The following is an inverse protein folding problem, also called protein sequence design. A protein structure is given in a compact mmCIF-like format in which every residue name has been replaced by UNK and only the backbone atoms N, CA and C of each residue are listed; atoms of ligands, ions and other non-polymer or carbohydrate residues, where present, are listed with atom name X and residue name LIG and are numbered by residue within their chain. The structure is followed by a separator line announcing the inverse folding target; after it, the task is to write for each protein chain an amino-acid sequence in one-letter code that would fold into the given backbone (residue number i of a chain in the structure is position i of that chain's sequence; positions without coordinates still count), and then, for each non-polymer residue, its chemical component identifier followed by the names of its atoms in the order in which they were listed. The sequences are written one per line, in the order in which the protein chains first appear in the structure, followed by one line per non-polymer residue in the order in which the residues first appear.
data_IF_054895568709
#
_entry.id   IF_054895568709
#
_cell.length_a   1.000
_cell.length_b   1.000
_cell.length_c   1.000
_cell.angle_alpha   90.00
_cell.angle_beta   90.00
_cell.angle_gamma   90.00
#
_symmetry.space_group_name_H-M   'P 1'
#
loop_
_entity.id
_entity.type
_entity.pdbx_description
1 polymer ?
#
# COMPACT_ATOMS: atom_id res chain seq x y z
N UNK A 1 -11.97 -23.80 15.22
CA UNK A 1 -13.44 -23.32 15.82
C UNK A 1 -14.22 -24.59 15.64
N UNK A 2 -14.36 -24.15 13.91
CA UNK A 2 -15.42 -25.43 13.87
C UNK A 2 -15.08 -27.10 14.41
N UNK A 3 -14.34 -27.62 14.42
CA UNK A 3 -13.94 -29.08 15.31
C UNK A 3 -14.56 -28.86 16.43
N UNK A 4 -14.02 -27.62 17.16
CA UNK A 4 -14.32 -27.83 18.96
C UNK A 4 -15.75 -27.45 19.32
N UNK A 5 -16.72 -27.20 18.26
CA UNK A 5 -17.91 -26.79 17.91
C UNK A 5 -18.85 -28.30 17.77
N UNK A 6 -18.22 -28.66 16.85
CA UNK A 6 -18.88 -30.03 16.76
C UNK A 6 -18.35 -31.27 17.60
N UNK A 7 -17.19 -31.66 18.64
CA UNK A 7 -17.07 -32.55 19.22
C UNK A 7 -17.07 -32.09 20.81
N UNK A 8 -18.14 -31.06 20.92
CA UNK A 8 -18.28 -30.14 22.02
C UNK A 8 -17.46 -30.98 23.44
N UNK A 9 -16.51 -31.52 23.68
CA UNK A 9 -15.86 -32.32 24.35
C UNK A 9 -14.11 -31.77 24.56
N UNK A 10 -14.04 -30.82 25.23
CA UNK A 10 -12.84 -29.94 25.51
C UNK A 10 -13.04 -29.46 27.09
N UNK A 11 -12.46 -29.37 28.03
CA UNK A 11 -11.66 -28.92 28.93
C UNK A 11 -10.72 -27.71 28.84
N UNK A 12 -11.40 -26.39 29.09
CA UNK A 12 -10.30 -25.59 28.77
C UNK A 12 -10.39 -25.34 30.38
N UNK A 13 -8.57 -24.99 30.62
CA UNK A 13 -8.02 -25.08 31.35
C UNK A 13 -7.92 -23.15 31.78
N UNK A 14 -9.17 -22.31 32.10
CA UNK A 14 -9.29 -21.25 32.17
C UNK A 14 -8.43 -20.68 32.85
N UNK A 15 -7.65 -20.68 33.48
CA UNK A 15 -6.26 -20.25 33.48
C UNK A 15 -5.59 -20.13 32.73
N UNK A 16 -5.28 -20.84 32.66
CA UNK A 16 -3.93 -21.20 31.39
C UNK A 16 -4.14 -20.20 30.12
N UNK A 17 -5.50 -20.49 29.67
CA UNK A 17 -5.67 -19.52 28.83
C UNK A 17 -6.45 -18.06 29.10
N UNK A 18 -6.80 -17.64 30.23
CA UNK A 18 -5.82 -16.69 30.86
C UNK A 18 -4.75 -15.48 30.42
N UNK A 19 -3.87 -16.45 31.38
CA UNK A 19 -2.19 -16.03 31.16
C UNK A 19 -1.79 -16.07 29.80
N UNK A 20 -2.59 -16.93 28.89
CA UNK A 20 -1.48 -16.63 27.66
C UNK A 20 -2.55 -15.64 26.96
N UNK A 21 -3.38 -15.14 26.83
CA UNK A 21 -4.31 -14.24 26.59
C UNK A 21 -3.54 -13.00 27.09
N UNK A 22 -3.53 -12.77 28.11
CA UNK A 22 -3.02 -12.08 29.12
C UNK A 22 -1.68 -11.20 28.45
N UNK A 23 -0.55 -12.41 28.22
CA UNK A 23 0.91 -12.10 27.59
C UNK A 23 0.29 -11.52 26.62
N UNK A 24 -0.18 -11.88 25.27
CA UNK A 24 -0.67 -12.57 24.28
C UNK A 24 -0.73 -10.48 24.02
N UNK A 25 -1.66 -9.88 24.74
CA UNK A 25 -1.85 -8.25 25.30
C UNK A 25 -1.09 -7.15 25.27
N UNK A 26 -0.06 -7.88 26.29
CA UNK A 26 1.10 -7.47 26.86
C UNK A 26 1.77 -7.17 25.45
N UNK A 27 2.26 -8.41 24.32
CA UNK A 27 2.97 -8.48 23.82
C UNK A 27 2.94 -7.37 22.56
N UNK A 28 1.61 -7.44 22.40
CA UNK A 28 0.64 -6.51 21.57
C UNK A 28 0.97 -5.04 21.14
N UNK A 29 0.82 -4.37 22.97
CA UNK A 29 0.80 -3.07 23.20
C UNK A 29 1.98 -2.44 23.36
N UNK A 30 3.24 -3.22 24.12
CA UNK A 30 5.02 -3.47 23.20
C UNK A 30 5.20 -3.58 22.10
N UNK A 31 4.62 -3.72 21.63
CA UNK A 31 4.51 -4.07 19.90
C UNK A 31 4.01 -2.41 19.15
N UNK A 32 2.94 -2.13 19.49
CA UNK A 32 2.52 -1.03 19.25
C UNK A 32 2.93 0.18 19.96
N UNK A 33 3.59 -0.05 21.24
CA UNK A 33 4.32 1.22 21.83
C UNK A 33 5.40 1.31 20.71
N UNK A 34 6.66 0.42 20.66
CA UNK A 34 7.68 0.28 19.90
C UNK A 34 6.96 1.15 18.18
N UNK A 35 6.00 1.18 17.46
CA UNK A 35 5.69 1.77 16.71
C UNK A 35 5.32 2.99 16.64
N UNK A 36 4.84 3.69 17.54
CA UNK A 36 4.66 4.74 17.99
C UNK A 36 5.75 5.86 18.61
N UNK A 37 6.76 5.09 18.70
CA UNK A 37 8.08 5.43 19.65
C UNK A 37 9.23 5.36 18.42
N UNK A 38 8.68 5.23 17.29
CA UNK A 38 9.26 5.24 15.88
C UNK A 38 9.96 6.81 15.65
N UNK A 39 9.85 7.89 16.22
CA UNK A 39 10.34 9.06 15.64
C UNK A 39 11.96 8.38 15.07
N UNK A 40 11.94 8.20 14.11
CA UNK A 40 13.33 8.24 12.67
C UNK A 40 14.45 8.78 13.75
N UNK A 41 15.21 7.58 14.50
CA UNK A 41 15.95 7.63 14.80
C UNK A 41 16.80 6.15 14.95
N UNK A 42 17.04 5.52 13.74
CA UNK A 42 18.10 4.58 13.64
C UNK A 42 18.68 4.87 11.83
N UNK A 43 19.16 5.30 11.10
CA UNK A 43 19.22 5.28 9.75
C UNK A 43 20.31 3.87 10.21
N UNK A 44 19.95 2.82 9.68
CA UNK A 44 20.86 1.31 9.58
C UNK A 44 20.82 1.26 8.14
N UNK A 45 21.78 2.37 7.25
CA UNK A 45 22.22 2.03 5.62
C UNK A 45 22.53 0.29 5.36
N UNK A 46 21.96 -0.36 4.73
CA UNK A 46 22.81 -1.60 3.85
C UNK A 46 22.58 -0.34 2.64
N UNK A 47 23.55 -0.09 2.41
CA UNK A 47 24.40 0.09 0.51
C UNK A 47 24.56 -1.62 0.16
N UNK A 48 23.32 -1.99 -0.03
CA UNK A 48 23.58 -2.88 -1.82
C UNK A 48 23.24 -2.06 -2.64
N UNK A 49 25.48 -2.05 -3.44
CA UNK A 49 25.73 -1.81 -4.75
C UNK A 49 25.02 -2.15 -5.61
N UNK A 50 25.50 -1.58 -6.43
CA UNK A 50 25.33 -2.08 -8.25
C UNK A 50 24.30 -1.54 -8.91
N UNK A 51 23.80 -0.75 -9.29
CA UNK A 51 24.56 -0.34 -10.75
C UNK A 51 25.18 1.08 -10.90
N UNK A 52 26.32 0.71 -11.84
CA UNK A 52 26.78 1.91 -12.37
C UNK A 52 25.96 3.28 -13.37
N UNK A 53 26.04 4.05 -13.24
CA UNK A 53 25.85 4.96 -15.02
C UNK A 53 26.62 6.10 -14.41
N UNK A 54 27.93 7.16 -14.88
CA UNK A 54 28.21 8.15 -15.40
C UNK A 54 27.03 9.22 -15.37
N UNK A 55 26.85 10.29 -15.05
CA UNK A 55 27.00 11.76 -15.88
C UNK A 55 26.56 12.68 -15.06
N UNK A 56 27.42 13.85 -14.90
CA UNK A 56 27.45 15.20 -14.87
C UNK A 56 26.01 15.71 -14.86
N UNK A 57 26.14 16.89 -13.77
CA UNK A 57 25.25 18.28 -13.67
C UNK A 57 24.25 18.01 -13.98
N UNK A 58 23.25 18.34 -12.66
CA UNK A 58 21.47 18.57 -12.88
C UNK A 58 21.39 18.47 -11.38
N UNK A 59 21.30 19.54 -10.50
CA UNK A 59 20.60 19.81 -9.55
C UNK A 59 19.15 19.32 -9.28
N UNK A 60 19.03 17.96 -8.83
CA UNK A 60 17.30 17.42 -8.21
C UNK A 60 17.79 16.54 -6.71
N UNK A 61 16.81 17.63 -5.91
CA UNK A 61 16.86 16.95 -4.89
C UNK A 61 15.74 15.75 -5.07
N UNK A 62 16.36 14.73 -4.31
CA UNK A 62 15.21 13.17 -4.58
C UNK A 62 13.85 14.06 -3.40
N UNK A 63 12.86 13.92 -3.69
CA UNK A 63 11.74 14.08 -2.73
C UNK A 63 11.52 12.96 -1.73
N UNK A 64 11.15 13.76 -0.54
CA UNK A 64 11.44 12.94 0.85
C UNK A 64 11.00 11.42 0.86
N UNK A 65 12.10 10.34 0.71
CA UNK A 65 11.08 9.00 0.71
C UNK A 65 9.93 9.00 1.89
N UNK A 66 8.98 8.53 1.80
CA UNK A 66 8.27 8.29 2.94
C UNK A 66 8.25 7.19 3.37
N UNK A 67 9.16 7.08 4.32
CA UNK A 67 9.17 5.82 5.58
C UNK A 67 7.67 5.22 6.17
N UNK A 68 6.55 5.11 5.32
CA UNK A 68 5.31 5.56 5.84
C UNK A 68 4.44 4.07 5.92
N UNK A 69 4.62 3.58 4.19
CA UNK A 69 3.73 2.99 3.90
C UNK A 69 3.74 1.34 4.73
N UNK A 70 5.46 1.10 4.80
CA UNK A 70 5.31 -0.49 5.71
C UNK A 70 5.00 -0.19 7.21
N UNK A 71 5.50 0.81 7.51
CA UNK A 71 4.61 1.72 9.32
C UNK A 71 3.62 1.84 9.18
N UNK A 72 2.80 1.88 8.29
CA UNK A 72 1.32 2.19 7.95
C UNK A 72 0.96 0.52 8.24
N UNK A 73 0.97 -0.55 7.23
CA UNK A 73 1.10 -1.41 7.03
C UNK A 73 0.92 -2.39 8.27
N UNK A 74 2.18 -1.57 9.02
CA UNK A 74 2.28 -2.88 10.21
C UNK A 74 1.53 -2.35 11.34
N UNK A 75 1.41 -1.26 11.45
CA UNK A 75 0.41 -0.47 12.49
C UNK A 75 -0.95 -0.99 12.15
N UNK A 76 -1.94 -1.07 10.81
CA UNK A 76 -2.61 -1.37 10.74
C UNK A 76 -2.96 -2.88 11.53
N UNK A 77 -1.90 -3.88 10.93
CA UNK A 77 -1.82 -5.30 11.76
C UNK A 77 -1.52 -5.08 13.13
N UNK A 78 -0.65 -4.79 13.56
CA UNK A 78 -0.56 -4.21 15.31
C UNK A 78 -1.83 -4.23 16.00
N UNK A 79 -2.49 -3.16 15.38
CA UNK A 79 -3.97 -2.87 15.77
C UNK A 79 -5.15 -4.03 15.92
N UNK A 80 -5.14 -5.21 14.35
CA UNK A 80 -5.77 -5.97 14.34
C UNK A 80 -5.16 -6.80 15.60
N UNK A 81 -3.97 -7.54 15.61
CA UNK A 81 -3.70 -8.33 16.91
C UNK A 81 -4.09 -7.96 18.24
N UNK A 82 -3.88 -6.68 18.39
CA UNK A 82 -4.32 -6.38 19.68
C UNK A 82 -5.93 -6.36 20.02
N UNK A 83 -6.71 -6.08 19.03
CA UNK A 83 -8.51 -6.08 19.27
C UNK A 83 -8.46 -7.51 19.47
N UNK A 84 -7.64 -8.39 18.66
CA UNK A 84 -7.74 -10.19 18.76
C UNK A 84 -7.73 -10.37 19.86
N UNK A 85 -6.35 -10.12 20.14
CA UNK A 85 -6.00 -10.78 22.16
C UNK A 85 -6.73 -10.55 22.72
N UNK A 86 -7.29 -8.86 22.53
CA UNK A 86 -8.04 -8.49 23.50
C UNK A 86 -9.83 -9.46 23.62
N UNK A 87 -9.89 -9.12 22.48
CA UNK A 87 -11.18 -10.08 22.47
C UNK A 87 -11.13 -11.95 22.85
N UNK A 88 -10.09 -12.50 22.78
CA UNK A 88 -10.04 -13.68 23.19
C UNK A 88 -9.35 -13.39 25.31
N UNK A 89 -8.86 -12.37 25.09
CA UNK A 89 -9.34 -12.28 27.02
C UNK A 89 -10.14 -11.84 27.26
N UNK A 90 -11.37 -11.50 26.80
CA UNK A 90 -12.50 -10.91 27.10
C UNK A 90 -13.60 -12.32 27.34
N UNK A 91 -13.25 -13.15 26.00
CA UNK A 91 -13.56 -14.32 26.26
C UNK A 91 -13.55 -15.71 26.93
N UNK A 92 -11.83 -15.56 27.56
CA UNK A 92 -11.76 -16.27 28.69
C UNK A 92 -11.76 -15.76 30.09
N UNK A 93 -12.40 -14.16 30.38
CA UNK A 93 -12.45 -14.07 31.29
C UNK A 93 -13.77 -14.39 31.58
N UNK A 94 -15.20 -14.87 30.62
CA UNK A 94 -16.38 -15.34 30.22
C UNK A 94 -16.50 -16.34 30.93
N UNK A 95 -15.53 -17.37 30.47
CA UNK A 95 -15.52 -18.94 30.52
C UNK A 95 -14.64 -19.25 32.19
N UNK A 96 -13.79 -18.13 32.81
CA UNK A 96 -13.40 -18.23 34.17
C UNK A 96 -14.95 -18.31 34.87
N UNK A 97 -15.64 -17.04 34.95
CA UNK A 97 -16.79 -16.56 35.75
C UNK A 97 -18.03 -17.71 35.74
N UNK A 98 -17.90 -18.22 34.43
CA UNK A 98 -19.25 -19.13 34.09
C UNK A 98 -18.57 -19.95 32.69
N UNK A 99 -18.05 -21.23 33.75
CA UNK A 99 -17.75 -22.59 33.07
C UNK A 99 -18.63 -23.02 31.65
N UNK A 100 -19.84 -22.78 32.02
CA UNK A 100 -21.02 -23.30 31.31
C UNK A 100 -20.94 -22.55 29.61
N UNK A 101 -20.36 -21.26 29.82
CA UNK A 101 -20.09 -20.45 28.36
C UNK A 101 -19.31 -21.15 27.78
N UNK A 102 -18.60 -22.26 27.91
CA UNK A 102 -17.30 -22.68 26.74
C UNK A 102 -17.50 -22.07 25.49
N UNK A 103 -18.52 -22.32 24.67
CA UNK A 103 -19.00 -21.70 22.75
C UNK A 103 -18.63 -20.13 23.15
N UNK A 104 -18.16 -19.83 24.09
CA UNK A 104 -17.51 -18.03 23.94
C UNK A 104 -16.60 -17.91 22.85
N UNK A 105 -15.15 -19.09 22.92
CA UNK A 105 -14.10 -19.39 22.80
C UNK A 105 -14.20 -19.26 20.77
N UNK A 106 -15.08 -20.58 20.60
CA UNK A 106 -15.30 -20.55 19.29
C UNK A 106 -15.71 -19.62 18.58
N UNK A 107 -16.74 -18.92 19.12
CA UNK A 107 -17.60 -17.81 18.91
C UNK A 107 -16.62 -16.30 18.51
N UNK A 108 -15.90 -16.52 19.54
CA UNK A 108 -14.66 -15.42 19.50
C UNK A 108 -13.95 -15.11 18.28
N UNK A 109 -13.45 -16.65 17.98
CA UNK A 109 -12.11 -16.77 17.13
C UNK A 109 -12.77 -17.00 15.80
N UNK A 110 -14.18 -17.64 15.72
CA UNK A 110 -14.97 -17.40 13.96
C UNK A 110 -14.86 -15.42 13.50
N UNK A 111 -15.53 -14.93 14.69
CA UNK A 111 -15.66 -13.24 14.90
C UNK A 111 -14.42 -12.75 14.49
N UNK A 112 -13.46 -12.72 15.39
CA UNK A 112 -11.94 -12.50 15.22
C UNK A 112 -11.45 -12.49 13.59
N UNK A 113 -11.57 -14.21 13.30
CA UNK A 113 -11.20 -14.82 11.62
C UNK A 113 -12.01 -13.92 10.56
N UNK A 114 -12.87 -14.05 10.61
CA UNK A 114 -13.77 -13.10 9.78
C UNK A 114 -13.74 -11.57 9.47
N UNK A 115 -13.19 -10.90 10.96
CA UNK A 115 -12.55 -9.67 10.88
C UNK A 115 -11.30 -9.44 10.01
N UNK A 116 -10.33 -10.08 10.75
CA UNK A 116 -9.25 -10.52 10.05
C UNK A 116 -9.30 -10.51 8.48
N UNK A 117 -9.77 -11.43 7.80
CA UNK A 117 -10.23 -11.69 6.56
C UNK A 117 -10.83 -10.51 5.83
N UNK A 118 -11.63 -10.01 6.26
CA UNK A 118 -12.10 -8.64 5.74
C UNK A 118 -11.48 -7.44 5.58
N UNK A 119 -10.62 -7.29 6.87
CA UNK A 119 -9.26 -6.03 6.51
C UNK A 119 -7.86 -6.70 6.24
N UNK A 120 -7.60 -7.95 5.95
CA UNK A 120 -6.42 -7.94 5.37
C UNK A 120 -7.19 -8.17 3.61
N UNK A 121 -8.64 -8.62 3.18
CA UNK A 121 -8.38 -8.28 2.02
C UNK A 121 -8.45 -7.25 1.18
N UNK A 122 -8.75 -6.19 1.83
CA UNK A 122 -8.84 -4.67 1.28
C UNK A 122 -6.86 -4.41 1.03
N UNK A 123 -6.12 -4.75 1.92
CA UNK A 123 -4.92 -4.35 1.81
C UNK A 123 -4.60 -5.31 0.59
N UNK A 124 -5.14 -6.70 0.49
CA UNK A 124 -4.78 -7.54 -0.63
C UNK A 124 -4.77 -7.78 -1.76
N UNK A 125 -6.16 -6.29 -2.14
CA UNK A 125 -6.48 -5.99 -3.49
C UNK A 125 -5.31 -4.73 -3.60
N UNK A 126 -4.83 -4.10 -2.84
CA UNK A 126 -4.04 -3.25 -3.20
C UNK A 126 -2.80 -3.97 -3.89
N UNK A 127 -2.35 -5.05 -3.06
CA UNK A 127 -1.27 -5.38 -3.42
C UNK A 127 -0.86 -6.18 -4.77
N UNK A 128 -2.14 -6.88 -4.91
CA UNK A 128 -2.12 -7.56 -6.68
C UNK A 128 -2.56 -6.33 -7.40
N UNK A 129 -3.32 -4.92 -7.30
CA UNK A 129 -3.23 -4.29 -7.97
C UNK A 129 -1.98 -3.76 -8.74
N UNK A 130 -1.20 -3.33 -7.57
CA UNK A 130 0.65 -3.15 -8.25
C UNK A 130 0.84 -4.20 -8.50
N UNK A 131 0.88 -5.51 -8.50
CA UNK A 131 1.90 -6.74 -8.90
C UNK A 131 0.56 -6.63 -10.38
N UNK A 132 -0.43 -6.40 -10.35
CA UNK A 132 -0.91 -6.41 -11.77
C UNK A 132 -0.55 -4.76 -12.36
N UNK A 133 0.30 -4.21 -12.21
CA UNK A 133 0.73 -3.33 -12.87
C UNK A 133 -0.42 -2.39 -12.67
N UNK A 134 -1.37 -2.25 -12.37
CA UNK A 134 -2.55 -1.41 -12.28
C UNK A 134 -2.96 -0.33 -12.07
N UNK A 135 -3.48 0.75 -13.19
CA UNK A 135 -3.81 2.29 -12.67
C UNK A 135 -3.58 2.72 -11.42
N UNK A 136 -3.05 3.41 -11.03
CA UNK A 136 -3.03 4.13 -9.20
C UNK A 136 -3.98 4.43 -8.96
N UNK A 137 -4.53 3.75 -7.40
CA UNK A 137 -5.78 4.77 -6.83
C UNK A 137 -5.98 5.97 -6.56
N UNK A 138 -7.19 6.54 -7.17
CA UNK A 138 -7.48 8.10 -7.24
C UNK A 138 -6.90 8.56 -8.63
N UNK A 139 -6.06 7.99 -9.30
CA UNK A 139 -5.59 8.68 -10.63
C UNK A 139 -6.79 8.11 -11.91
N UNK A 140 -7.22 9.06 -12.54
CA UNK A 140 -8.31 8.58 -14.00
C UNK A 140 -7.55 9.01 -15.39
N UNK A 141 -7.66 7.85 -15.82
CA UNK A 141 -6.84 7.88 -17.34
C UNK A 141 -7.07 8.78 -18.29
N UNK A 142 -8.72 9.54 -17.98
CA UNK A 142 -8.69 10.57 -18.80
C UNK A 142 -8.69 11.58 -18.62
N UNK A 143 -8.59 11.83 -17.17
CA UNK A 143 -7.67 13.08 -16.69
C UNK A 143 -6.46 13.31 -17.25
N UNK A 144 -5.55 12.51 -16.90
CA UNK A 144 -4.03 12.37 -17.51
C UNK A 144 -4.47 12.57 -19.48
N UNK A 145 -5.42 12.18 -19.53
CA UNK A 145 -5.02 12.25 -21.20
C UNK A 145 -5.23 13.44 -21.95
N UNK A 146 -6.65 14.02 -20.96
CA UNK A 146 -6.93 15.35 -21.06
C UNK A 146 -5.84 16.65 -21.21
N UNK A 147 -5.33 16.36 -19.63
CA UNK A 147 -4.03 17.26 -19.14
C UNK A 147 -3.45 16.99 -20.44
N UNK A 148 -2.65 15.61 -20.86
CA UNK A 148 -1.66 16.06 -22.24
C UNK A 148 -1.88 16.81 -22.72
N UNK A 149 -2.93 16.45 -23.73
CA UNK A 149 -3.58 17.15 -24.99
C UNK A 149 -3.62 18.83 -24.66
N UNK A 150 -3.78 18.72 -23.23
CA UNK A 150 -3.52 20.75 -22.99
C UNK A 150 -2.84 21.37 -23.25
N UNK A 151 -0.89 20.54 -23.78
CA UNK A 151 0.12 21.28 -23.26
C UNK A 151 0.24 21.56 -25.03
N UNK A 152 0.81 22.65 -25.20
CA UNK A 152 0.95 23.10 -26.21
C UNK A 152 1.76 22.90 -26.94
N UNK A 153 1.13 22.53 -28.70
CA UNK A 153 2.29 22.03 -29.58
C UNK A 153 2.11 19.98 -29.45
N UNK A 154 1.19 19.64 -28.36
CA UNK A 154 0.74 18.08 -28.61
C UNK A 154 -0.74 17.84 -29.50
N UNK A 155 -0.82 17.13 -30.18
CA UNK A 155 -1.74 16.74 -31.00
C UNK A 155 -2.37 15.78 -30.70
N UNK A 156 -2.00 14.78 -30.54
CA UNK A 156 -2.18 13.71 -29.83
C UNK A 156 -1.78 12.55 -28.73
N UNK A 157 -2.25 11.89 -28.29
CA UNK A 157 -1.53 10.71 -27.17
C UNK A 157 -1.55 9.47 -27.56
N UNK A 158 -0.68 8.66 -27.71
CA UNK A 158 -1.48 7.03 -27.71
C UNK A 158 -0.50 6.22 -27.02
N UNK A 159 -0.59 4.45 -26.79
CA UNK A 159 0.28 4.02 -25.70
C UNK A 159 0.56 4.61 -24.52
N UNK A 160 -0.73 5.37 -23.84
CA UNK A 160 -0.51 5.80 -22.52
C UNK A 160 -0.98 4.45 -21.29
N UNK A 161 0.02 4.11 -21.00
CA UNK A 161 0.69 3.17 -19.92
C UNK A 161 0.98 4.09 -18.66
N UNK A 162 0.01 3.65 -17.43
CA UNK A 162 0.01 3.75 -16.25
C UNK A 162 -0.24 3.15 -14.84
N UNK A 163 0.70 3.11 -14.30
CA UNK A 163 1.51 1.56 -13.56
C UNK A 163 1.43 2.48 -11.95
N UNK A 164 1.07 1.68 -11.07
CA UNK A 164 1.77 2.18 -9.43
C UNK A 164 2.98 0.77 -8.98
N UNK A 165 3.78 1.66 -9.15
CA UNK A 165 5.19 0.72 -8.70
C UNK A 165 5.31 0.22 -7.27
N UNK A 166 4.69 1.22 -6.13
CA UNK A 166 4.13 1.32 -4.92
C UNK A 166 3.14 1.98 -4.69
N UNK A 167 2.66 1.97 -3.39
CA UNK A 167 1.41 2.40 -2.99
C UNK A 167 1.96 4.33 -2.47
N UNK A 168 2.87 4.77 -2.82
CA UNK A 168 3.41 5.97 -2.97
C UNK A 168 4.14 6.38 -4.38
N UNK A 169 4.63 5.69 -5.66
CA UNK A 169 5.57 5.49 -6.25
C UNK A 169 4.56 5.27 -7.35
N UNK A 170 4.32 5.75 -8.45
CA UNK A 170 3.60 6.05 -9.85
C UNK A 170 4.72 6.20 -10.64
N UNK A 171 4.39 5.70 -12.07
CA UNK A 171 5.20 5.50 -13.19
C UNK A 171 3.82 5.86 -14.27
N UNK A 172 4.29 6.67 -15.11
CA UNK A 172 3.56 7.01 -16.49
C UNK A 172 4.95 6.30 -17.91
N UNK A 173 4.42 5.75 -18.94
CA UNK A 173 4.70 5.74 -20.34
C UNK A 173 3.80 6.51 -21.21
N UNK A 174 4.09 7.05 -22.05
CA UNK A 174 2.89 8.03 -23.08
C UNK A 174 4.01 8.03 -24.17
N UNK A 175 3.16 7.93 -25.30
CA UNK A 175 3.50 8.26 -26.84
C UNK A 175 2.80 10.10 -27.32
N UNK A 176 3.25 10.51 -27.49
CA UNK A 176 3.09 12.24 -27.51
C UNK A 176 3.08 12.78 -29.21
N UNK A 177 1.80 12.75 -29.94
CA UNK A 177 2.62 12.90 -30.99
C UNK A 177 2.46 14.54 -31.04
N UNK A 178 3.36 15.45 -31.70
CA UNK A 178 3.55 16.44 -32.22
C UNK A 178 3.24 17.46 -33.49
N UNK A 179 2.76 18.96 -33.66
CA UNK A 179 2.35 19.41 -34.50
C UNK A 179 3.61 19.80 -35.40
N UNK A 180 3.93 19.99 -36.56
CA UNK A 180 5.13 20.29 -37.45
C UNK A 180 6.13 21.07 -36.88
N UNK A 181 5.37 22.07 -36.67
CA UNK A 181 6.07 23.59 -35.87
C UNK A 181 6.52 23.45 -34.41
N UNK A 182 5.75 22.60 -33.90
CA UNK A 182 6.43 22.18 -32.32
C UNK A 182 7.71 22.22 -31.95
N UNK A 183 9.01 22.47 -31.12
CA UNK A 183 9.58 22.26 -30.52
C UNK A 183 9.31 21.08 -29.82
N UNK A 184 10.31 19.76 -30.09
CA UNK A 184 9.96 18.53 -29.71
C UNK A 184 10.24 18.60 -27.71
N UNK A 185 11.78 19.15 -27.88
CA UNK A 185 12.30 19.39 -26.46
C UNK A 185 11.33 20.20 -25.14
N UNK A 186 10.66 20.95 -26.11
CA UNK A 186 9.97 21.93 -25.51
C UNK A 186 8.34 21.08 -24.97
N UNK A 187 7.97 20.78 -25.63
CA UNK A 187 6.81 19.94 -25.36
C UNK A 187 6.98 18.85 -24.49
N UNK A 188 8.27 18.16 -24.98
CA UNK A 188 8.88 17.28 -23.70
C UNK A 188 8.74 17.53 -22.46
N UNK A 189 9.66 18.75 -22.48
CA UNK A 189 9.88 19.51 -20.76
C UNK A 189 8.68 19.88 -20.27
N UNK A 190 7.53 20.32 -20.61
CA UNK A 190 6.74 20.91 -20.29
C UNK A 190 5.44 20.03 -20.04
N UNK A 191 5.63 18.58 -20.97
CA UNK A 191 4.57 16.91 -20.46
C UNK A 191 5.34 16.87 -19.17
N UNK A 192 6.40 16.43 -19.22
CA UNK A 192 7.19 16.13 -17.77
C UNK A 192 6.53 16.71 -16.74
N UNK A 193 6.48 18.00 -16.64
CA UNK A 193 6.49 18.66 -15.58
C UNK A 193 4.87 19.02 -15.01
N UNK A 194 3.96 18.74 -16.03
CA UNK A 194 2.71 18.73 -16.14
C UNK A 194 1.79 17.69 -15.32
N UNK A 195 2.92 16.07 -15.75
CA UNK A 195 2.87 14.79 -15.17
C UNK A 195 3.47 14.79 -13.84
N UNK A 196 4.32 15.42 -13.30
CA UNK A 196 4.99 15.81 -12.27
C UNK A 196 4.46 16.37 -11.21
N UNK A 197 4.14 17.70 -11.37
CA UNK A 197 2.89 18.48 -10.86
C UNK A 197 1.54 18.24 -10.61
N UNK A 198 1.16 17.82 -11.49
CA UNK A 198 -0.23 17.41 -11.46
C UNK A 198 -0.65 16.47 -10.72
N UNK A 199 0.23 15.02 -10.69
CA UNK A 199 -0.11 13.96 -10.91
C UNK A 199 0.82 12.82 -9.89
N UNK A 200 1.83 13.95 -9.94
CA UNK A 200 2.70 13.47 -9.00
C UNK A 200 3.62 12.10 -9.31
N UNK A 201 4.02 11.84 -10.75
CA UNK A 201 4.50 10.42 -11.29
C UNK A 201 5.94 10.69 -10.97
N UNK A 202 6.65 9.53 -10.03
CA UNK A 202 7.75 9.71 -9.69
C UNK A 202 8.71 9.52 -11.10
N UNK A 203 8.42 8.56 -12.09
CA UNK A 203 8.51 7.90 -13.41
C UNK A 203 8.06 8.53 -14.34
N UNK A 204 8.89 8.97 -14.97
CA UNK A 204 8.01 9.44 -16.49
C UNK A 204 8.91 9.12 -17.92
N UNK A 205 8.33 8.45 -18.88
CA UNK A 205 8.86 7.96 -19.86
C UNK A 205 8.01 8.88 -21.16
N UNK A 206 8.30 9.63 -21.61
CA UNK A 206 7.60 10.32 -22.79
C UNK A 206 8.61 10.00 -24.01
N UNK A 207 7.65 9.27 -25.25
CA UNK A 207 8.12 9.59 -26.44
C UNK A 207 7.76 10.29 -27.00
N UNK A 208 8.23 11.52 -27.77
CA UNK A 208 8.06 12.33 -29.01
C UNK A 208 8.01 12.24 -30.07
N UNK A 209 6.75 11.88 -30.55
CA UNK A 209 6.38 11.51 -32.23
C UNK A 209 6.32 12.85 -33.01
N UNK A 210 6.18 12.79 -34.47
CA UNK A 210 5.95 13.32 -35.31
C UNK A 210 4.35 12.89 -35.30
N UNK A 211 3.49 14.04 -35.07
CA UNK A 211 2.10 13.73 -35.53
C UNK A 211 1.56 13.28 -37.31
N UNK A 212 1.21 11.44 -37.30
CA UNK A 212 0.84 10.82 -38.32
C UNK A 212 -0.76 11.02 -38.36
N UNK A 213 -1.56 11.01 -40.24
CA UNK A 213 -2.98 11.03 -39.59
C UNK A 213 -3.54 9.62 -39.25
N UNK A 214 -2.54 8.29 -39.61
CA UNK A 214 -3.06 7.22 -38.82
C UNK A 214 -2.80 7.01 -37.15
N UNK A 215 -2.31 8.08 -36.56
CA UNK A 215 -2.45 8.26 -35.63
C UNK A 215 -3.45 9.08 -34.43
N UNK A 216 -4.23 9.31 -35.28
CA UNK A 216 -5.93 10.03 -35.28
C UNK A 216 -6.88 9.06 -34.49
#
# INVERSE_FOLDING_TARGET
AAARIISNDYEIEARAMLATSASAVGVNLVMAYILRQSPTRHGHGHSVGAYEQLESSGGCRPAPLPGSTSVRAAFVHVVGDLLQSVGVLVAATIIYFKPQCKIADPISTLFFSVFVLGSTSTILRDVFRVLMEGTPRGLDFNAVKETLLGVSGVRSTHDLHLWALTLSHHAVSVHVAVEAGADPETVLRDTVTQLRSKFGFALCTVQVERYREDMA
#
